data_IF_955447939438
#
_entry.id   IF_955447939438
#
_cell.length_a   1.000
_cell.length_b   1.000
_cell.length_c   1.000
_cell.angle_alpha   90.00
_cell.angle_beta   90.00
_cell.angle_gamma   90.00
#
_symmetry.space_group_name_H-M   'P 1'
#
loop_
_entity.id
_entity.type
_entity.pdbx_description
1 polymer ?
#
# COMPACT_ATOMS: atom_id res chain seq x y z
N UNK A 1 -18.76 -3.75 -15.35
CA UNK A 1 -18.23 -3.17 -14.53
C UNK A 1 -18.47 -1.64 -14.59
N UNK A 2 -18.90 -0.98 -13.60
CA UNK A 2 -19.07 0.26 -13.88
C UNK A 2 -17.90 1.28 -13.91
N UNK A 3 -17.23 1.79 -15.00
CA UNK A 3 -16.38 2.27 -15.50
C UNK A 3 -15.38 3.38 -13.82
N UNK A 4 -16.66 3.74 -13.55
CA UNK A 4 -16.00 4.94 -11.83
C UNK A 4 -15.76 4.33 -10.74
N UNK A 5 -16.50 3.07 -10.54
CA UNK A 5 -15.89 2.15 -9.97
C UNK A 5 -14.77 1.58 -10.13
N UNK A 6 -13.97 0.92 -11.36
CA UNK A 6 -12.80 0.54 -11.58
C UNK A 6 -12.16 2.13 -11.08
N UNK A 7 -12.26 3.06 -11.90
CA UNK A 7 -11.11 4.23 -10.94
C UNK A 7 -11.66 4.46 -9.99
N UNK A 8 -12.28 4.60 -9.08
CA UNK A 8 -12.13 4.54 -7.83
C UNK A 8 -11.41 3.12 -7.22
N UNK A 9 -11.26 2.32 -7.32
CA UNK A 9 -10.35 1.17 -7.14
C UNK A 9 -8.75 1.12 -7.33
N UNK A 10 -8.82 2.07 -8.46
CA UNK A 10 -7.27 2.85 -7.97
C UNK A 10 -7.18 3.48 -7.78
N UNK A 11 -7.85 4.82 -7.37
CA UNK A 11 -7.71 5.71 -6.44
C UNK A 11 -7.31 4.76 -5.24
N UNK A 12 -7.68 3.70 -4.81
CA UNK A 12 -8.17 3.64 -3.42
C UNK A 12 -6.13 2.81 -3.44
N UNK A 13 -6.26 2.01 -4.35
CA UNK A 13 -4.52 2.03 -4.41
C UNK A 13 -3.50 3.01 -4.52
N UNK A 14 -3.23 4.02 -5.04
CA UNK A 14 -2.78 4.52 -4.93
C UNK A 14 -2.62 5.46 -3.76
N UNK A 15 -3.67 5.71 -3.04
CA UNK A 15 -3.78 6.07 -1.65
C UNK A 15 -3.21 5.23 -0.52
N UNK A 16 -3.55 3.97 -0.93
CA UNK A 16 -2.78 2.44 0.03
C UNK A 16 -1.29 2.68 -0.26
N UNK A 17 -0.89 3.27 -1.54
CA UNK A 17 0.28 3.23 -1.84
C UNK A 17 0.98 3.93 -1.32
N UNK A 18 0.52 5.30 -0.97
CA UNK A 18 1.23 6.47 -0.28
C UNK A 18 1.28 6.33 1.51
N UNK A 19 0.12 5.60 1.93
CA UNK A 19 -0.34 5.16 3.37
C UNK A 19 0.66 3.87 3.64
N UNK A 20 1.36 3.00 2.59
CA UNK A 20 2.30 2.11 3.00
C UNK A 20 3.53 2.66 3.13
N UNK A 21 3.78 3.54 2.39
CA UNK A 21 5.24 4.74 1.88
C UNK A 21 5.34 5.10 3.43
N UNK A 22 4.30 5.92 4.11
CA UNK A 22 4.55 6.52 4.93
C UNK A 22 4.97 5.79 6.29
N UNK A 23 3.84 4.30 6.36
CA UNK A 23 3.85 3.25 7.26
C UNK A 23 5.63 3.20 7.45
N UNK A 24 6.23 2.71 5.89
CA UNK A 24 7.36 2.33 6.27
C UNK A 24 8.10 2.75 6.65
N UNK A 25 8.55 4.55 6.15
CA UNK A 25 9.24 5.42 6.79
C UNK A 25 8.91 5.37 8.24
N UNK A 26 7.73 5.60 9.02
CA UNK A 26 7.53 5.50 10.42
C UNK A 26 8.40 4.74 11.04
N UNK A 27 8.46 3.07 10.35
CA UNK A 27 8.80 2.41 11.47
C UNK A 27 10.24 2.07 11.13
N UNK A 28 10.97 2.77 9.72
CA UNK A 28 12.04 2.23 9.52
C UNK A 28 13.08 3.58 10.29
N UNK A 29 12.77 4.65 10.75
CA UNK A 29 13.46 6.02 11.35
C UNK A 29 12.52 5.86 12.56
N UNK A 30 13.53 5.62 13.63
CA UNK A 30 13.18 5.61 14.99
C UNK A 30 13.65 6.67 15.64
N UNK A 31 13.85 7.86 14.73
CA UNK A 31 14.74 9.29 15.57
C UNK A 31 13.51 10.25 14.75
N UNK A 32 13.49 11.46 15.28
CA UNK A 32 12.69 12.34 15.04
C UNK A 32 12.59 13.28 13.68
N UNK A 33 13.32 12.88 12.62
CA UNK A 33 13.52 13.21 10.77
C UNK A 33 11.53 13.36 10.58
N UNK A 34 11.63 14.48 9.38
CA UNK A 34 9.90 14.97 9.20
C UNK A 34 9.73 13.52 8.70
N UNK A 35 8.70 13.32 8.78
CA UNK A 35 7.71 12.08 7.51
C UNK A 35 8.39 12.24 6.14
N UNK A 36 8.89 11.52 5.30
CA UNK A 36 8.91 11.79 4.03
C UNK A 36 8.76 10.96 3.26
N UNK A 37 7.36 11.54 2.37
CA UNK A 37 6.66 10.86 1.35
C UNK A 37 7.86 10.63 0.10
N UNK A 38 8.42 9.28 0.69
CA UNK A 38 9.52 8.59 -0.75
C UNK A 38 9.07 6.98 -0.99
N UNK A 39 8.03 7.03 -1.90
CA UNK A 39 7.89 5.78 -2.02
C UNK A 39 8.60 4.83 -2.87
N UNK A 40 10.04 5.04 -3.63
CA UNK A 40 10.89 4.52 -3.78
C UNK A 40 11.43 4.19 -3.01
N UNK A 41 12.03 4.60 -1.90
CA UNK A 41 12.80 4.65 -0.69
C UNK A 41 12.03 3.63 0.10
N UNK A 42 10.57 3.72 0.45
CA UNK A 42 10.04 3.05 1.15
C UNK A 42 9.36 1.50 0.73
N UNK A 43 9.92 1.38 -0.30
CA UNK A 43 9.39 0.29 -0.97
C UNK A 43 10.39 -0.93 -0.92
N UNK A 44 11.61 0.06 -1.04
CA UNK A 44 13.33 -0.27 -1.77
C UNK A 44 13.29 -1.58 0.61
N UNK A 45 13.13 -0.26 0.88
CA UNK A 45 13.53 -0.47 2.60
C UNK A 45 12.66 -1.97 2.74
N UNK A 46 11.01 -1.92 2.63
CA UNK A 46 10.56 -2.56 2.37
C UNK A 46 10.72 -4.32 2.16
N UNK A 47 10.87 -4.36 1.05
CA UNK A 47 11.99 -5.43 0.62
C UNK A 47 13.24 -6.04 0.84
N UNK A 48 14.11 -4.90 0.97
CA UNK A 48 15.16 -5.39 1.96
C UNK A 48 15.38 -5.96 3.01
N UNK A 49 14.33 -5.33 3.76
CA UNK A 49 13.95 -6.28 5.55
C UNK A 49 13.34 -7.64 5.42
N UNK A 50 12.73 -7.74 4.36
CA UNK A 50 12.21 -9.36 3.65
C UNK A 50 13.64 -10.25 3.80
N UNK A 51 14.03 -9.50 2.35
CA UNK A 51 14.92 -10.57 2.09
C UNK A 51 16.45 -10.80 2.42
N UNK A 52 16.78 -9.73 3.54
CA UNK A 52 17.61 -9.69 4.42
C UNK A 52 17.52 -10.58 5.53
N UNK A 53 16.14 -10.88 6.07
CA UNK A 53 15.87 -12.00 7.24
C UNK A 53 15.46 -13.14 6.65
N UNK A 54 14.96 -13.37 5.63
CA UNK A 54 14.52 -14.11 5.30
C UNK A 54 15.04 -14.98 3.58
N UNK A 55 15.80 -14.09 3.09
CA UNK A 55 16.13 -14.63 1.82
C UNK A 55 15.14 -14.68 0.81
N UNK A 56 15.14 -16.23 -0.06
CA UNK A 56 14.23 -16.07 -1.46
C UNK A 56 12.32 -16.40 -0.38
N UNK A 57 12.96 -17.04 0.78
CA UNK A 57 11.31 -16.85 0.99
C UNK A 57 10.97 -15.82 1.76
N UNK A 58 11.44 -14.50 2.26
CA UNK A 58 11.45 -13.45 2.35
C UNK A 58 10.86 -12.32 1.21
N UNK A 59 11.26 -12.82 0.40
CA UNK A 59 10.93 -12.28 -1.20
C UNK A 59 9.37 -12.47 -1.55
N UNK A 60 9.49 -13.51 -1.55
CA UNK A 60 7.72 -13.86 -1.79
C UNK A 60 6.74 -14.01 -0.46
N UNK A 61 7.16 -13.49 0.61
CA UNK A 61 6.16 -13.41 1.65
C UNK A 61 5.86 -11.80 1.63
N UNK A 62 6.94 -10.87 1.22
CA UNK A 62 7.21 -9.84 0.54
C UNK A 62 6.29 -9.11 -0.10
N UNK A 63 6.28 -10.04 -1.17
CA UNK A 63 5.63 -9.60 -1.91
C UNK A 63 4.06 -10.46 -2.25
N UNK A 64 3.56 -11.77 -1.12
CA UNK A 64 2.07 -11.95 -1.18
C UNK A 64 1.80 -10.92 -0.44
N UNK A 65 2.36 -10.75 0.60
CA UNK A 65 1.65 -9.45 1.66
C UNK A 65 1.63 -8.12 0.78
N UNK A 66 2.52 -7.28 -0.15
CA UNK A 66 2.31 -5.94 -0.81
C UNK A 66 1.05 -6.31 -1.67
N UNK A 67 1.09 -7.28 -2.58
CA UNK A 67 -0.32 -7.79 -3.32
C UNK A 67 -1.58 -7.66 -2.76
N UNK A 68 -1.42 -8.61 -1.59
CA UNK A 68 -2.57 -8.47 -0.28
C UNK A 68 -2.88 -7.23 -0.31
N UNK A 69 -2.26 -6.39 0.17
CA UNK A 69 -2.46 -5.28 0.73
C UNK A 69 -2.95 -4.20 -0.95
N UNK A 70 -2.29 -4.24 -1.32
CA UNK A 70 -3.01 -3.75 -2.51
C UNK A 70 -4.55 -3.70 -2.80
N UNK A 71 -4.51 -5.49 -3.28
CA UNK A 71 -5.86 -5.44 -3.36
C UNK A 71 -6.97 -5.19 -2.14
N UNK A 72 -6.71 -4.97 -1.58
CA UNK A 72 -6.90 -4.34 0.00
C UNK A 72 -7.55 -3.35 -0.05
N UNK A 73 -6.80 -2.29 -0.53
CA UNK A 73 -7.11 -1.07 -0.67
C UNK A 73 -7.55 -0.96 -2.04
N UNK A 74 -7.64 -1.71 -3.77
CA UNK A 74 -8.20 -1.41 -4.37
C UNK A 74 -10.18 -1.89 -3.73
N UNK A 75 -10.13 -3.16 -3.09
CA UNK A 75 -11.63 -3.19 -2.66
C UNK A 75 -12.39 -2.17 -1.33
N UNK A 76 -11.34 -1.45 -0.62
CA UNK A 76 -11.57 -0.59 -0.11
C UNK A 76 -12.41 0.51 -0.77
N UNK A 77 -11.21 0.96 -1.45
CA UNK A 77 -11.89 2.37 -2.77
C UNK A 77 -13.11 1.93 -3.43
N UNK A 78 -13.06 0.50 -4.30
CA UNK A 78 -14.42 0.05 -4.98
C UNK A 78 -15.64 0.59 -3.51
N UNK A 79 -15.50 -0.43 -2.41
CA UNK A 79 -16.68 -0.03 -1.50
C UNK A 79 -17.19 0.88 -0.56
N UNK A 80 -16.31 2.42 -0.71
CA UNK A 80 -16.31 3.22 -0.56
C UNK A 80 -17.14 4.50 -1.61
N UNK A 81 -17.05 3.41 -2.74
CA UNK A 81 -17.75 4.20 -3.88
C UNK A 81 -19.33 3.81 -3.89
N UNK A 82 -19.12 2.73 -3.64
CA UNK A 82 -20.56 1.69 -3.25
C UNK A 82 -21.16 2.93 -2.49
N UNK A 83 -21.10 3.08 -1.49
CA UNK A 83 -21.50 3.57 -0.27
C UNK A 83 -22.18 5.76 -0.47
N UNK A 84 -21.36 5.55 -1.00
CA UNK A 84 -21.50 7.36 -1.89
C UNK A 84 -22.24 6.70 -3.14
N UNK A 85 -22.63 6.34 -3.71
CA UNK A 85 -23.32 6.09 -4.80
C UNK A 85 -24.66 5.76 -4.56
N UNK A 86 -24.62 4.77 -3.29
CA UNK A 86 -25.84 4.23 -2.60
C UNK A 86 -27.01 5.53 -2.02
N UNK A 87 -26.20 6.24 -1.66
CA UNK A 87 -26.94 8.04 -0.66
C UNK A 87 -27.11 8.53 -1.60
N UNK A 88 -27.17 8.50 -3.13
CA UNK A 88 -27.65 9.64 -3.94
C UNK A 88 -28.28 8.69 -4.74
#
# INVERSE_FOLDING_TARGET
MNKNRIFAGIVGVIVGSLLFSLIIDLISKPSNYSLKLDPIDSFSTYYFSFVYGLGTVGFILGTLLLLGYLVFFYFIGTWVYGLITKEK
#
